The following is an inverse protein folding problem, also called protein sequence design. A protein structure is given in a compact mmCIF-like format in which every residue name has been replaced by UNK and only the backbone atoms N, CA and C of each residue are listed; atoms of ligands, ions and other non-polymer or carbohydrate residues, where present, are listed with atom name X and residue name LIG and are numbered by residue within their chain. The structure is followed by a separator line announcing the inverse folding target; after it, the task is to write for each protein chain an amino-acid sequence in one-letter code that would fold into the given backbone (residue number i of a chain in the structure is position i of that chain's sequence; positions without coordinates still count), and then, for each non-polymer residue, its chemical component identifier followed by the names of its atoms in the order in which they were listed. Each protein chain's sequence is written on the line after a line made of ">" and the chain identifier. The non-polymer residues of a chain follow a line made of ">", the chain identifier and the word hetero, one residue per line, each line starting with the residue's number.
data_IF_839062446710
#
_entry.id   IF_839062446710
#
_cell.length_a   1.000
_cell.length_b   1.000
_cell.length_c   1.000
_cell.angle_alpha   90.00
_cell.angle_beta   90.00
_cell.angle_gamma   90.00
#
_symmetry.space_group_name_H-M   'P 1'
#
loop_
_entity.id
_entity.type
_entity.pdbx_description
1 polymer ?
#
# COMPACT_ATOMS: atom_id res chain seq x y z
N UNK A 1 12.63 9.20 -5.23
CA UNK A 1 11.47 10.30 -4.46
C UNK A 1 11.82 10.38 -3.70
N UNK A 2 11.89 12.09 -3.36
CA UNK A 2 12.19 12.92 -2.43
C UNK A 2 10.63 13.66 -2.24
N UNK A 3 10.46 13.61 -0.90
CA UNK A 3 8.70 13.65 -0.42
C UNK A 3 8.76 15.32 -0.02
N UNK A 4 8.07 15.96 -0.86
CA UNK A 4 8.30 17.28 -0.58
C UNK A 4 7.46 17.71 1.34
N UNK A 5 7.24 16.98 2.22
CA UNK A 5 7.13 16.85 3.65
C UNK A 5 7.33 15.50 3.69
N UNK A 6 8.33 15.65 4.92
CA UNK A 6 8.17 13.94 5.46
C UNK A 6 7.47 14.22 7.32
N UNK A 7 6.51 13.26 6.34
CA UNK A 7 5.68 12.84 7.78
C UNK A 7 6.52 12.47 9.11
N UNK A 8 7.75 11.97 9.09
CA UNK A 8 7.63 11.51 10.49
C UNK A 8 8.92 12.67 11.24
N UNK A 9 9.26 13.87 10.69
CA UNK A 9 9.64 15.20 11.28
C UNK A 9 8.66 15.87 12.05
N UNK A 10 7.09 16.35 11.07
CA UNK A 10 6.14 17.11 11.81
C UNK A 10 5.57 16.57 13.03
N UNK A 11 5.66 16.85 13.89
CA UNK A 11 4.72 16.47 14.95
C UNK A 11 3.27 16.50 14.80
N UNK A 12 2.94 17.16 14.06
CA UNK A 12 1.35 17.43 13.39
C UNK A 12 1.14 16.44 12.39
N UNK A 13 1.72 15.83 11.45
CA UNK A 13 1.88 15.00 10.65
C UNK A 13 2.06 13.88 10.98
N UNK A 14 3.23 13.52 11.27
CA UNK A 14 3.50 12.49 12.67
C UNK A 14 2.06 11.85 13.05
N UNK A 15 1.55 12.28 13.81
CA UNK A 15 0.13 12.13 14.46
C UNK A 15 -0.91 11.63 13.59
N UNK A 16 -1.01 12.71 12.45
CA UNK A 16 -1.89 11.80 11.67
C UNK A 16 -1.74 10.75 11.18
N UNK A 17 -0.93 10.89 10.67
CA UNK A 17 -0.07 8.93 9.93
C UNK A 17 0.20 8.17 10.84
N UNK A 18 0.00 8.09 12.13
CA UNK A 18 -0.25 7.19 12.98
C UNK A 18 -1.81 6.69 12.99
N UNK A 19 -2.76 7.46 12.69
CA UNK A 19 -4.06 7.17 12.41
C UNK A 19 -4.18 6.67 11.16
N UNK A 20 -3.59 6.43 10.11
CA UNK A 20 -3.41 5.75 8.67
C UNK A 20 -2.61 4.70 9.01
N UNK A 21 -1.66 4.20 9.85
CA UNK A 21 -1.29 2.96 10.21
C UNK A 21 -1.82 2.25 10.60
N UNK A 22 -2.51 2.54 11.54
CA UNK A 22 -3.56 2.14 12.53
C UNK A 22 -5.11 1.71 11.86
N UNK A 23 -4.79 2.47 10.83
CA UNK A 23 -6.36 2.02 9.79
C UNK A 23 -5.64 0.61 8.76
N UNK A 24 -4.67 0.76 8.65
CA UNK A 24 -4.30 -0.02 7.66
C UNK A 24 -3.83 -1.65 8.68
N UNK A 25 -3.12 -1.66 9.66
CA UNK A 25 -3.23 -2.11 10.83
C UNK A 25 -4.47 -3.74 11.69
N UNK A 26 -5.64 -2.56 11.39
CA UNK A 26 -6.65 -3.37 11.05
C UNK A 26 -7.28 -4.53 10.21
N UNK A 27 -6.75 -4.17 8.82
CA UNK A 27 -6.96 -5.24 7.55
C UNK A 27 -6.13 -6.38 7.71
N UNK A 28 -5.01 -6.23 8.41
CA UNK A 28 -4.19 -7.13 8.68
C UNK A 28 -4.74 -8.39 9.89
N UNK A 29 -5.98 -7.86 10.79
CA UNK A 29 -6.52 -8.93 11.34
C UNK A 29 -7.82 -9.85 10.32
N UNK A 30 -7.82 -9.28 9.13
CA UNK A 30 -9.00 -9.63 8.67
C UNK A 30 -8.66 -11.27 7.73
N UNK A 31 -9.92 -11.90 7.88
CA UNK A 31 -9.88 -12.86 7.38
C UNK A 31 -9.42 -12.85 5.56
N UNK A 32 -8.84 -12.05 5.14
CA UNK A 32 -8.76 -11.83 3.51
C UNK A 32 -7.48 -12.34 3.32
N UNK A 33 -7.02 -13.02 2.21
CA UNK A 33 -5.54 -13.41 2.05
C UNK A 33 -4.83 -12.27 1.77
N UNK A 34 -3.66 -12.20 2.00
CA UNK A 34 -2.38 -11.34 2.18
C UNK A 34 -1.99 -10.13 0.61
N UNK A 35 -2.17 -11.55 -0.20
CA UNK A 35 -2.00 -11.10 -1.53
C UNK A 35 -3.23 -10.68 -2.64
N UNK A 36 -4.79 -11.01 -2.02
CA UNK A 36 -5.79 -10.12 -2.42
C UNK A 36 -5.80 -8.97 -2.01
N UNK A 37 -5.38 -8.92 0.01
CA UNK A 37 -5.09 -7.13 -0.13
C UNK A 37 -4.58 -6.56 -0.87
N UNK A 38 -3.23 -7.06 -1.31
CA UNK A 38 -2.20 -6.37 -1.53
C UNK A 38 -2.31 -6.00 -3.08
N UNK A 39 -3.00 -7.28 -4.08
CA UNK A 39 -3.94 -6.51 -5.36
C UNK A 39 -4.77 -5.10 -5.57
N UNK A 40 -5.71 -5.53 -4.22
CA UNK A 40 -6.45 -4.04 -3.85
C UNK A 40 -5.99 -3.00 -3.55
N UNK A 41 -5.41 -2.65 -2.76
CA UNK A 41 -3.84 -1.58 -2.71
C UNK A 41 -3.43 -0.93 -3.65
N UNK A 42 -2.94 -2.24 -4.03
CA UNK A 42 -2.23 -1.69 -5.82
C UNK A 42 -3.09 -1.16 -6.39
N UNK A 43 -4.52 -2.54 -6.59
CA UNK A 43 -5.19 -1.26 -7.90
C UNK A 43 -5.71 0.50 -7.54
N UNK A 44 -5.64 0.07 -6.41
CA UNK A 44 -6.36 1.68 -5.79
C UNK A 44 -5.23 2.52 -6.08
N UNK A 45 -3.78 2.46 -5.42
CA UNK A 45 -2.85 2.92 -5.93
C UNK A 45 -2.85 3.40 -7.44
N UNK A 46 -3.06 2.34 -8.52
CA UNK A 46 -2.91 2.58 -10.12
C UNK A 46 -3.57 4.00 -10.20
N UNK A 47 -5.19 3.56 -9.84
CA UNK A 47 -6.27 4.48 -10.27
C UNK A 47 -5.92 5.72 -9.76
N UNK A 48 -5.30 6.12 -8.82
CA UNK A 48 -4.92 7.27 -7.92
C UNK A 48 -3.36 8.09 -8.32
N UNK A 49 -2.75 7.54 -9.30
CA UNK A 49 -1.28 7.31 -9.47
C UNK A 49 0.06 7.62 -8.43
N UNK A 50 -0.40 6.68 -7.34
CA UNK A 50 0.34 6.95 -5.89
C UNK A 50 2.01 6.09 -6.58
N UNK A 51 2.58 6.22 -6.81
CA UNK A 51 3.80 5.82 -7.79
C UNK A 51 4.55 5.42 -6.30
N UNK A 52 4.69 5.69 -4.75
CA UNK A 52 5.00 4.41 -3.88
C UNK A 52 4.61 3.81 -3.01
N UNK A 53 3.01 4.04 -3.40
CA UNK A 53 1.73 2.77 -2.90
C UNK A 53 2.13 1.85 -4.34
N UNK A 54 2.33 1.88 -5.40
CA UNK A 54 2.44 1.02 -6.04
C UNK A 54 3.55 0.64 -5.94
N UNK A 55 4.94 0.97 -6.09
CA UNK A 55 6.24 0.37 -6.01
C UNK A 55 5.55 -0.59 -4.45
N UNK A 56 5.77 -0.09 -3.12
CA UNK A 56 5.03 -0.96 -2.06
C UNK A 56 4.07 -2.22 -2.11
N UNK A 57 3.30 -1.74 -2.71
CA UNK A 57 1.99 -3.09 -2.66
C UNK A 57 2.42 -4.05 -3.88
N UNK A 58 3.25 -3.92 -4.99
CA UNK A 58 4.27 -4.64 -5.93
C UNK A 58 4.98 -5.54 -4.95
N UNK A 59 5.59 -5.12 -4.63
CA UNK A 59 6.80 -5.93 -3.70
C UNK A 59 6.08 -6.20 -2.45
N UNK A 60 4.65 -5.96 -1.68
CA UNK A 60 4.24 -6.69 -0.75
C UNK A 60 3.38 -7.64 -1.16
N UNK A 61 2.99 -7.97 -2.54
CA UNK A 61 2.02 -8.79 -3.13
C UNK A 61 2.93 -9.83 -3.52
N UNK A 62 4.50 -9.42 -4.32
CA UNK A 62 5.32 -10.14 -4.71
C UNK A 62 5.36 -11.23 -3.54
N UNK A 63 6.06 -10.60 -2.30
CA UNK A 63 6.14 -11.30 -0.98
C UNK A 63 5.35 -11.81 -0.60
N UNK A 64 4.22 -11.83 -0.88
CA UNK A 64 2.84 -12.66 -0.53
C UNK A 64 2.34 -14.06 -1.39
N UNK A 65 3.00 -14.02 -1.71
CA UNK A 65 3.34 -14.81 -3.38
C UNK A 65 2.30 -15.06 -4.16
N UNK A 66 2.07 -13.42 -4.77
CA UNK A 66 1.46 -13.40 -5.72
C UNK A 66 1.96 -13.23 -7.44
N UNK A 67 1.20 -13.85 -8.69
CA UNK A 67 2.02 -14.38 -9.77
C UNK A 67 1.99 -13.09 -10.45
N UNK A 68 3.43 -12.43 -11.16
CA UNK A 68 4.03 -11.80 -12.27
C UNK A 68 2.92 -11.53 -13.32
N UNK A 69 1.69 -12.58 -13.58
CA UNK A 69 0.65 -12.47 -14.46
C UNK A 69 -0.44 -11.81 -13.62
N UNK A 70 -0.87 -11.63 -12.55
CA UNK A 70 -1.87 -11.04 -12.06
C UNK A 70 -1.57 -9.63 -11.68
N UNK A 71 -0.20 -9.68 -10.76
CA UNK A 71 0.43 -8.31 -10.87
C UNK A 71 0.61 -7.16 -12.00
N UNK A 72 0.63 -8.01 -13.05
CA UNK A 72 0.54 -6.85 -14.32
C UNK A 72 -1.09 -7.04 -14.56
N UNK A 73 -1.42 -7.96 -14.83
CA UNK A 73 -3.27 -7.71 -15.40
C UNK A 73 -4.14 -7.13 -14.31
N UNK A 74 -3.97 -6.92 -12.88
CA UNK A 74 -5.05 -6.14 -12.23
C UNK A 74 -5.36 -4.41 -12.27
N UNK A 75 -4.64 -4.04 -13.59
CA UNK A 75 -4.74 -2.72 -13.67
C UNK A 75 -5.65 -2.50 -15.25
N UNK A 76 -5.52 -3.71 -15.41
CA UNK A 76 -5.66 -4.02 -17.20
C UNK A 76 -7.65 -3.82 -17.10
#
# INVERSE_FOLDING_TARGET
>A
MNARLNVFTSPVAAKAWKHIIAAGQALGDSTLPAATRELVMLRASQINGCAGCIDMHTKDATAAGESAVRLHLVAA
#
